data_IF_161084207604
#
_entry.id   IF_161084207604
#
_cell.length_a   1.000
_cell.length_b   1.000
_cell.length_c   1.000
_cell.angle_alpha   90.00
_cell.angle_beta   90.00
_cell.angle_gamma   90.00
#
_symmetry.space_group_name_H-M   'P 1'
#
loop_
_entity.id
_entity.type
_entity.pdbx_description
1 polymer ?
#
# COMPACT_ATOMS: atom_id res chain seq x y z
N UNK A 1 7.27 20.33 7.55
CA UNK A 1 5.67 19.51 7.86
C UNK A 1 5.12 17.76 7.46
N UNK A 2 5.06 17.85 9.44
CA UNK A 2 4.35 15.67 8.41
C UNK A 2 3.50 16.01 8.59
N UNK A 3 2.52 15.38 7.16
CA UNK A 3 1.12 15.53 6.95
C UNK A 3 0.49 14.09 6.85
N UNK A 4 1.23 12.77 7.43
CA UNK A 4 0.78 11.66 7.77
C UNK A 4 1.75 11.14 8.90
N UNK A 5 1.64 9.74 9.70
CA UNK A 5 2.26 8.90 10.31
C UNK A 5 1.59 7.77 10.17
N UNK A 6 2.37 6.84 9.46
CA UNK A 6 1.87 5.42 9.56
C UNK A 6 2.54 4.57 10.66
N UNK A 7 1.08 4.28 11.16
CA UNK A 7 1.61 3.47 13.08
C UNK A 7 0.78 2.46 12.96
N UNK A 8 1.25 1.64 14.03
CA UNK A 8 1.25 0.04 14.49
C UNK A 8 0.63 0.18 15.85
N UNK A 9 -0.61 -0.51 15.80
CA UNK A 9 -1.15 -0.49 17.34
C UNK A 9 -0.85 -2.00 17.69
N UNK A 10 -0.75 -2.28 19.06
CA UNK A 10 -0.26 -3.74 19.27
C UNK A 10 -1.01 -3.64 20.27
N UNK A 11 -2.17 -5.00 20.44
CA UNK A 11 -3.49 -4.89 20.63
C UNK A 11 -2.99 -5.67 22.54
N UNK A 12 -1.77 -6.28 22.37
CA UNK A 12 -1.30 -7.14 23.17
C UNK A 12 -0.73 -6.30 24.23
N UNK A 13 -0.09 -5.10 24.01
CA UNK A 13 0.53 -4.06 25.26
C UNK A 13 -0.21 -2.70 24.89
N UNK A 14 -1.28 -2.33 24.51
CA UNK A 14 -1.80 -1.35 23.79
C UNK A 14 -1.16 -0.55 23.58
N UNK A 15 -0.10 -0.42 23.20
CA UNK A 15 1.37 0.12 22.61
C UNK A 15 1.23 0.88 21.10
N UNK A 16 1.72 1.70 20.56
CA UNK A 16 1.60 2.32 19.23
C UNK A 16 3.40 2.67 18.89
N UNK A 17 3.39 1.93 18.00
CA UNK A 17 4.67 1.83 17.15
C UNK A 17 4.73 2.91 15.39
N UNK A 18 5.24 3.77 16.12
CA UNK A 18 5.22 5.10 14.78
C UNK A 18 6.65 4.14 13.67
N UNK A 19 5.74 3.55 12.48
CA UNK A 19 6.88 3.09 11.25
C UNK A 19 7.22 3.98 10.37
N UNK A 20 6.37 5.21 9.99
CA UNK A 20 6.97 6.11 9.05
C UNK A 20 6.23 7.36 9.33
N UNK A 21 6.89 8.30 9.03
CA UNK A 21 6.56 9.61 9.20
C UNK A 21 6.44 10.43 7.79
N UNK A 22 5.66 11.06 7.05
CA UNK A 22 5.91 11.79 6.06
C UNK A 22 5.24 12.93 5.42
N UNK A 23 5.71 13.99 4.66
CA UNK A 23 5.22 14.97 4.24
C UNK A 23 3.88 14.81 3.63
N UNK A 24 4.39 13.73 3.01
CA UNK A 24 3.18 13.30 1.72
C UNK A 24 2.32 12.66 2.63
N UNK A 25 1.13 12.70 2.08
CA UNK A 25 -0.29 11.79 2.54
C UNK A 25 0.13 10.43 2.31
N UNK A 26 0.13 9.64 3.17
CA UNK A 26 0.00 8.11 3.54
C UNK A 26 -1.31 7.54 3.40
N UNK A 27 -1.71 6.63 2.70
CA UNK A 27 -3.16 6.74 3.08
C UNK A 27 -3.67 4.61 2.70
N UNK A 28 -4.76 4.31 3.15
CA UNK A 28 -4.76 2.77 3.08
C UNK A 28 -3.98 1.99 3.22
N UNK A 29 -3.31 2.01 4.28
CA UNK A 29 -2.70 0.48 5.11
C UNK A 29 -3.15 -0.67 4.84
N UNK A 30 -2.09 -1.58 4.42
CA UNK A 30 -2.79 -2.92 4.23
C UNK A 30 -1.54 -4.08 4.79
N UNK A 31 -1.73 -5.02 5.84
CA UNK A 31 -0.61 -5.99 5.86
C UNK A 31 -0.35 -7.05 4.89
N UNK A 32 0.96 -6.73 4.51
CA UNK A 32 1.61 -8.34 4.11
C UNK A 32 1.58 -9.40 4.44
N UNK A 33 0.90 -10.51 4.30
CA UNK A 33 0.35 -12.02 4.87
C UNK A 33 1.37 -12.68 5.62
N UNK A 34 3.19 -11.83 4.88
CA UNK A 34 4.55 -12.51 5.70
C UNK A 34 4.59 -11.64 7.20
N UNK A 35 3.41 -10.41 7.45
CA UNK A 35 3.98 -9.03 8.49
C UNK A 35 5.00 -8.60 8.94
N UNK A 36 5.44 -8.76 7.27
CA UNK A 36 6.98 -7.91 7.33
C UNK A 36 6.78 -6.62 6.52
N UNK A 37 5.79 -6.29 6.02
CA UNK A 37 5.58 -4.90 4.78
C UNK A 37 3.87 -4.50 5.21
N UNK A 38 4.37 -3.59 5.05
CA UNK A 38 2.89 -2.97 4.67
C UNK A 38 2.68 -2.04 3.60
N UNK A 39 1.14 -2.62 2.55
CA UNK A 39 1.37 -1.59 1.43
C UNK A 39 -0.21 -0.24 1.65
N UNK A 40 0.77 0.21 0.91
CA UNK A 40 -0.06 1.67 1.26
C UNK A 40 -0.22 2.50 -0.02
N UNK A 41 -1.41 3.67 -0.03
CA UNK A 41 -1.13 4.53 -1.33
C UNK A 41 -0.57 5.96 -0.96
N UNK A 42 0.17 6.65 -1.57
CA UNK A 42 0.43 7.88 -1.69
C UNK A 42 0.24 8.42 -2.57
N UNK A 43 -0.77 9.48 -3.23
CA UNK A 43 -1.23 9.87 -4.61
C UNK A 43 -1.03 8.97 -5.57
N UNK A 44 -1.98 8.36 -5.57
CA UNK A 44 -2.54 7.38 -6.25
C UNK A 44 -1.87 6.30 -6.79
N UNK A 45 -0.73 6.17 -6.32
CA UNK A 45 0.57 5.22 -6.30
C UNK A 45 0.70 4.11 -4.97
N UNK A 46 0.87 2.84 -5.14
CA UNK A 46 1.57 1.91 -4.43
C UNK A 46 2.43 2.07 -4.04
N UNK A 47 2.99 1.73 -3.06
CA UNK A 47 4.55 1.62 -2.10
C UNK A 47 4.38 0.58 -1.56
N UNK A 48 5.56 -0.21 -0.83
CA UNK A 48 5.54 -0.98 -0.04
C UNK A 48 6.54 -0.68 1.11
N UNK A 49 6.25 -0.92 2.33
CA UNK A 49 6.97 -0.35 3.11
C UNK A 49 7.55 -1.11 4.34
N UNK A 50 8.55 -1.71 4.33
CA UNK A 50 9.11 -2.84 4.96
C UNK A 50 9.37 -2.33 6.28
N UNK A 51 9.32 -3.35 7.46
CA UNK A 51 9.19 -2.69 8.46
C UNK A 51 10.81 -3.01 9.31
N UNK A 52 11.20 -3.58 9.02
CA UNK A 52 12.81 -4.18 9.96
C UNK A 52 13.57 -1.96 8.80
N UNK A 53 13.13 -2.00 7.61
CA UNK A 53 13.77 -0.64 7.29
C UNK A 53 12.70 0.46 6.66
N UNK A 54 11.56 1.01 7.44
CA UNK A 54 10.84 1.58 6.80
C UNK A 54 11.29 2.84 6.00
N UNK A 55 10.45 2.79 4.42
CA UNK A 55 11.14 3.82 3.37
C UNK A 55 9.85 3.31 2.26
N UNK A 56 9.25 4.47 1.91
CA UNK A 56 8.38 4.20 0.83
C UNK A 56 9.19 3.61 -0.60
N UNK A 57 8.88 2.43 -0.79
CA UNK A 57 9.43 1.55 -2.13
C UNK A 57 8.40 1.34 -2.80
N UNK A 58 8.59 2.45 -4.06
CA UNK A 58 7.39 1.92 -5.48
C UNK A 58 6.69 0.86 -5.61
N UNK A 59 6.19 0.38 -5.89
CA UNK A 59 5.14 -0.80 -6.68
C UNK A 59 4.88 -0.79 -7.55
N UNK A 60 5.56 -1.32 -8.76
CA UNK A 60 5.51 -1.14 -10.44
C UNK A 60 3.52 -1.58 -10.13
N UNK A 61 2.69 -1.11 -10.92
CA UNK A 61 1.17 -1.12 -11.38
C UNK A 61 0.78 -1.25 -13.04
N UNK A 62 2.26 -0.88 -13.66
CA UNK A 62 1.99 -1.09 -14.92
C UNK A 62 0.86 0.10 -15.59
N UNK A 63 -0.14 0.11 -16.19
CA UNK A 63 -1.17 1.72 -16.41
C UNK A 63 -1.84 1.86 -15.45
N UNK A 64 -2.48 0.95 -14.57
CA UNK A 64 -2.70 1.40 -13.33
C UNK A 64 -2.47 2.35 -12.18
N UNK A 65 -2.46 3.36 -12.59
CA UNK A 65 -1.52 4.94 -11.66
C UNK A 65 -2.02 6.10 -10.97
N UNK A 66 -4.07 5.41 -11.00
CA UNK A 66 -4.53 6.36 -10.36
C UNK A 66 -5.51 5.68 -9.30
N UNK A 67 -4.47 4.83 -8.88
CA UNK A 67 -5.13 3.72 -7.72
C UNK A 67 -5.87 4.96 -6.52
N UNK A 68 -6.88 4.32 -5.95
CA UNK A 68 -8.05 4.50 -4.67
C UNK A 68 -7.36 3.29 -3.90
N UNK A 69 -8.20 4.00 -3.01
CA UNK A 69 -7.70 2.70 -1.42
C UNK A 69 -8.39 1.74 -1.46
N UNK A 70 -8.68 1.06 -2.22
CA UNK A 70 -8.91 -0.07 -2.05
C UNK A 70 -7.80 -0.99 -2.89
N UNK A 71 -7.81 -1.94 -2.24
CA UNK A 71 -6.42 -2.79 -2.73
C UNK A 71 -6.21 -3.54 -1.79
N UNK A 72 -5.79 -4.44 -1.95
CA UNK A 72 -5.48 -5.93 -0.73
C UNK A 72 -4.44 -6.58 -0.95
N UNK A 73 -3.75 -7.72 -0.34
CA UNK A 73 -3.01 -8.72 -0.98
C UNK A 73 -3.38 -10.25 -0.25
N UNK A 74 -3.39 -11.00 -1.75
CA UNK A 74 -3.77 -12.34 -1.65
C UNK A 74 -3.16 -13.10 -0.40
N UNK A 75 -3.98 -14.04 0.18
CA UNK A 75 -3.42 -14.72 1.44
C UNK A 75 -2.49 -15.44 1.26
N UNK A 76 -2.12 -15.94 -0.06
CA UNK A 76 -0.57 -16.12 -0.35
C UNK A 76 0.33 -15.67 -0.95
N UNK A 77 0.23 -14.11 -0.51
CA UNK A 77 1.21 -13.21 -0.59
C UNK A 77 1.39 -13.26 -2.26
N UNK A 78 1.00 -13.71 -2.89
CA UNK A 78 1.49 -13.82 -4.62
C UNK A 78 0.60 -12.82 -5.39
N UNK A 79 -0.24 -12.02 -5.12
CA UNK A 79 -0.88 -11.37 -6.09
C UNK A 79 -1.59 -10.01 -5.34
N UNK A 80 -1.73 -8.89 -5.77
CA UNK A 80 -2.34 -7.61 -4.99
C UNK A 80 -3.57 -7.45 -6.07
N UNK A 81 -4.54 -6.78 -4.85
CA UNK A 81 -5.68 -6.42 -5.93
C UNK A 81 -5.54 -4.98 -5.93
N UNK A 82 -6.13 -4.14 -6.92
CA UNK A 82 -6.31 -3.02 -6.73
C UNK A 82 -6.98 -2.07 -7.43
N UNK A 83 -7.69 -0.84 -6.99
CA UNK A 83 -8.84 -0.22 -7.97
C UNK A 83 -8.06 1.08 -8.60
N UNK A 84 -7.88 1.19 -9.54
CA UNK A 84 -7.46 2.47 -10.37
C UNK A 84 -8.72 2.68 -11.41
N UNK A 85 -8.51 3.93 -11.28
CA UNK A 85 -9.27 5.42 -12.03
C UNK A 85 -8.75 4.98 -13.49
N UNK A 86 -9.79 4.48 -14.74
CA UNK A 86 -9.81 4.92 -15.92
C UNK A 86 -10.58 5.95 -16.69
N UNK A 87 -9.53 6.90 -17.56
CA UNK A 87 -10.33 7.81 -17.91
C UNK A 87 -11.78 7.69 -18.62
N UNK A 88 -11.89 6.63 -19.73
CA UNK A 88 -12.85 5.97 -20.13
C UNK A 88 -13.84 5.35 -19.41
N UNK A 89 -13.89 4.90 -18.60
CA UNK A 89 -14.34 3.44 -17.55
C UNK A 89 -14.42 3.85 -16.25
N UNK A 90 -14.04 4.76 -15.85
CA UNK A 90 -13.97 5.07 -14.28
C UNK A 90 -13.59 4.45 -13.12
N UNK A 91 -13.68 3.75 -12.54
CA UNK A 91 -12.61 2.81 -11.31
C UNK A 91 -12.84 1.16 -11.86
N UNK A 92 -11.64 0.58 -12.36
CA UNK A 92 -11.40 -0.48 -12.86
C UNK A 92 -10.54 -1.75 -11.58
N UNK A 93 -10.88 -2.77 -11.51
CA UNK A 93 -10.44 -3.65 -10.98
C UNK A 93 -8.70 -4.34 -11.15
N UNK A 94 -7.86 -4.28 -10.64
CA UNK A 94 -6.77 -4.80 -11.50
C UNK A 94 -5.90 -5.83 -10.98
N UNK A 95 -5.45 -7.37 -11.39
CA UNK A 95 -4.84 -8.07 -10.32
C UNK A 95 -3.42 -7.50 -11.32
N UNK A 96 -2.48 -7.88 -10.51
CA UNK A 96 -0.77 -7.60 -10.18
C UNK A 96 -0.30 -8.58 -9.58
N UNK A 97 1.03 -8.89 -9.84
CA UNK A 97 1.90 -9.87 -9.09
C UNK A 97 2.39 -8.85 -8.02
N UNK A 98 2.75 -9.33 -6.75
CA UNK A 98 2.66 -9.12 -5.86
C UNK A 98 3.86 -8.27 -5.67
N UNK A 99 4.86 -8.51 -6.19
CA UNK A 99 6.26 -7.51 -6.30
C UNK A 99 6.31 -6.62 -6.97
N UNK A 100 5.00 -6.54 -8.07
CA UNK A 100 4.68 -5.28 -8.96
C UNK A 100 5.27 -5.92 -10.52
N UNK A 101 3.94 -5.05 -11.13
CA UNK A 101 4.36 -5.63 -12.64
C UNK A 101 3.03 -4.95 -13.49
N UNK A 102 3.21 -5.10 -14.54
CA UNK A 102 1.58 -5.05 -15.14
C UNK A 102 0.10 -5.84 -15.18
N UNK A 103 -0.80 -5.16 -14.68
CA UNK A 103 -1.94 -6.33 -14.41
C UNK A 103 -2.39 -7.33 -15.73
#
# INVERSE_FOLDING_TARGET
MIRSSLEIYDLATATVRVVLQSEQLIAAPNWDPSGGNLLVNVDGRLYRVPLHRPQLLPVATGAAVRCNNDHGISPDGRQIVLSSHHEMQGAQIYLIPAQGGDP
#
